data_IF_910144157007
#
_entry.id   IF_910144157007
#
_cell.length_a   1.000
_cell.length_b   1.000
_cell.length_c   1.000
_cell.angle_alpha   90.00
_cell.angle_beta   90.00
_cell.angle_gamma   90.00
#
_symmetry.space_group_name_H-M   'P 1'
#
loop_
_entity.id
_entity.type
_entity.pdbx_description
1 polymer ?
#
# COMPACT_ATOMS: atom_id res chain seq x y z
N UNK A 1 -19.80 23.06 5.34
CA UNK A 1 -19.26 22.15 4.46
C UNK A 1 -18.80 22.78 3.32
N UNK A 2 -18.03 23.51 2.95
CA UNK A 2 -17.53 24.30 1.60
C UNK A 2 -17.57 23.25 0.31
N UNK A 3 -18.63 22.97 -0.72
CA UNK A 3 -19.33 22.53 -1.56
C UNK A 3 -18.12 21.86 -2.68
N UNK A 4 -16.98 22.89 -2.87
CA UNK A 4 -16.47 22.68 -3.90
C UNK A 4 -14.95 22.12 -3.71
N UNK A 5 -14.58 21.77 -1.96
CA UNK A 5 -12.86 20.98 -2.30
C UNK A 5 -13.22 19.77 -1.82
N UNK A 6 -12.11 19.41 -3.26
CA UNK A 6 -11.59 18.03 -3.33
C UNK A 6 -10.76 17.68 -2.04
N UNK A 7 -11.37 16.35 -1.62
CA UNK A 7 -10.31 15.80 -0.77
C UNK A 7 -9.26 15.09 -0.92
N UNK A 8 -8.57 15.23 0.29
CA UNK A 8 -7.02 14.50 0.01
C UNK A 8 -7.43 13.16 -0.13
N UNK A 9 -6.70 12.04 -0.63
CA UNK A 9 -6.19 11.11 -0.87
C UNK A 9 -5.30 9.92 -0.24
N UNK A 10 -4.78 9.40 0.86
CA UNK A 10 -3.96 8.63 1.55
C UNK A 10 -4.58 6.91 0.97
N UNK A 11 -3.59 6.74 0.33
CA UNK A 11 -4.13 5.34 -0.55
C UNK A 11 -2.85 4.33 0.10
N UNK A 12 -2.78 3.03 0.90
CA UNK A 12 -2.58 2.40 1.41
C UNK A 12 -2.20 1.06 0.55
N UNK A 13 -1.28 0.66 0.37
CA UNK A 13 -0.80 -0.85 0.00
C UNK A 13 -0.60 -1.83 0.87
N UNK A 14 -1.05 -2.96 1.65
CA UNK A 14 -0.13 -3.74 2.25
C UNK A 14 0.43 -4.95 1.49
N UNK A 15 1.33 -5.14 0.82
CA UNK A 15 1.81 -6.58 -0.06
C UNK A 15 1.11 -7.67 0.68
N UNK A 16 0.90 -8.69 -0.03
CA UNK A 16 0.92 -9.70 0.71
C UNK A 16 -0.08 -9.90 1.89
N UNK A 17 -0.83 -9.03 2.26
CA UNK A 17 -2.02 -9.33 3.36
C UNK A 17 -2.88 -10.29 3.14
N UNK A 18 -3.54 -10.89 3.90
CA UNK A 18 -4.46 -12.19 3.79
C UNK A 18 -5.55 -11.69 4.65
N UNK A 19 -6.24 -11.46 3.80
CA UNK A 19 -8.08 -11.43 4.34
C UNK A 19 -8.32 -11.66 5.86
N UNK A 20 -7.94 -13.37 6.02
CA UNK A 20 -8.33 -14.27 6.86
C UNK A 20 -7.40 -13.77 8.53
N UNK A 21 -5.99 -13.10 8.12
CA UNK A 21 -5.01 -12.26 8.65
C UNK A 21 -5.52 -10.85 9.30
N UNK A 22 -6.18 -10.58 8.57
CA UNK A 22 -6.77 -8.81 8.95
C UNK A 22 -7.96 -8.67 9.63
N UNK A 23 -8.94 -9.68 9.82
CA UNK A 23 -9.90 -9.53 9.76
C UNK A 23 -10.79 -10.58 10.38
N UNK A 24 -11.64 -10.98 10.93
CA UNK A 24 -12.66 -11.91 11.30
C UNK A 24 -12.69 -12.37 12.84
N UNK A 25 -13.20 -13.47 13.14
CA UNK A 25 -13.27 -13.89 14.36
C UNK A 25 -12.21 -14.96 14.91
N UNK A 26 -11.35 -15.31 13.25
CA UNK A 26 -10.54 -15.96 13.64
C UNK A 26 -8.65 -16.31 13.37
N UNK A 27 -8.98 -14.58 13.17
CA UNK A 27 -7.69 -14.35 13.22
C UNK A 27 -7.08 -13.74 14.58
N UNK A 28 -5.58 -14.35 15.16
CA UNK A 28 -5.07 -13.89 16.21
C UNK A 28 -3.60 -12.71 16.27
N UNK A 29 -4.02 -11.94 14.94
CA UNK A 29 -3.40 -10.80 15.25
C UNK A 29 -4.05 -9.64 15.84
N UNK A 30 -3.15 -8.65 16.64
CA UNK A 30 -3.80 -7.58 16.91
C UNK A 30 -3.30 -6.60 15.96
N UNK A 31 -4.76 -6.13 15.72
CA UNK A 31 -5.08 -4.88 14.42
C UNK A 31 -6.17 -3.86 14.82
N UNK A 32 -6.17 -3.18 15.76
CA UNK A 32 -6.91 -2.28 16.60
C UNK A 32 -7.23 -1.17 15.72
N UNK A 33 -6.51 -1.13 15.30
CA UNK A 33 -6.22 0.36 13.97
C UNK A 33 -7.26 -0.21 12.67
N UNK A 34 -6.83 -1.09 12.11
CA UNK A 34 -7.52 -1.92 11.03
C UNK A 34 -9.21 -1.80 11.83
N UNK A 35 -8.99 -2.42 12.66
CA UNK A 35 -10.56 -2.38 13.36
C UNK A 35 -11.38 -1.23 13.34
N UNK A 36 -11.05 -0.15 13.80
CA UNK A 36 -11.23 0.80 13.63
C UNK A 36 -11.87 1.65 12.41
N UNK A 37 -10.77 1.44 11.71
CA UNK A 37 -11.18 1.57 10.46
C UNK A 37 -12.40 1.40 9.82
N UNK A 38 -12.32 -0.10 9.78
CA UNK A 38 -13.50 -1.03 9.40
C UNK A 38 -14.50 -0.55 10.48
N UNK A 39 -14.84 -0.52 11.72
CA UNK A 39 -15.95 0.25 12.37
C UNK A 39 -16.57 1.66 12.19
N UNK A 40 -15.50 2.52 11.23
CA UNK A 40 -16.21 3.54 11.25
C UNK A 40 -15.87 4.06 9.55
N UNK A 41 -15.83 3.38 8.88
CA UNK A 41 -15.61 3.32 7.01
C UNK A 41 -16.09 2.54 6.28
N UNK A 42 -15.88 2.03 5.50
CA UNK A 42 -16.32 1.51 4.19
C UNK A 42 -15.84 0.19 4.30
N UNK A 43 -15.89 -1.30 4.63
CA UNK A 43 -15.49 -2.90 4.50
C UNK A 43 -15.78 -3.73 3.39
N UNK A 44 -15.26 -3.77 2.04
CA UNK A 44 -15.14 -4.57 1.09
C UNK A 44 -14.71 -5.91 1.67
N UNK A 45 -16.18 -6.88 2.39
CA UNK A 45 -15.92 -8.18 2.37
C UNK A 45 -15.59 -9.32 1.42
N UNK A 46 -16.10 -8.55 0.17
CA UNK A 46 -15.74 -9.34 -1.21
C UNK A 46 -15.08 -8.87 -2.27
N UNK A 47 -13.95 -8.27 -1.39
CA UNK A 47 -12.84 -7.58 -2.48
C UNK A 47 -11.65 -8.74 -2.54
N UNK A 48 -11.87 -8.89 -3.93
CA UNK A 48 -10.77 -10.34 -5.33
C UNK A 48 -9.72 -9.45 -5.62
N UNK A 49 -8.55 -10.29 -5.55
CA UNK A 49 -7.81 -9.75 -6.00
C UNK A 49 -7.35 -10.25 -7.65
N UNK A 50 -7.13 -9.75 -8.75
CA UNK A 50 -7.03 -10.50 -9.80
C UNK A 50 -5.64 -11.13 -10.42
N UNK A 51 -4.62 -11.43 -8.97
CA UNK A 51 -3.58 -12.35 -9.03
C UNK A 51 -3.22 -12.03 -7.74
N UNK A 52 -2.07 -13.27 -7.84
CA UNK A 52 -1.58 -13.63 -7.34
C UNK A 52 -0.27 -13.36 -6.78
N UNK A 53 0.01 -12.24 -7.79
CA UNK A 53 1.44 -11.61 -8.12
C UNK A 53 1.46 -9.87 -8.10
N UNK A 54 2.19 -9.20 -7.55
CA UNK A 54 2.37 -7.91 -6.94
C UNK A 54 2.57 -7.06 -8.28
N UNK A 55 3.13 -7.12 -9.63
CA UNK A 55 3.10 -6.76 -10.58
C UNK A 55 1.52 -6.48 -11.38
N UNK A 56 0.98 -7.94 -11.37
CA UNK A 56 -0.47 -8.08 -12.32
C UNK A 56 -1.25 -7.15 -11.60
N UNK A 57 -1.22 -7.19 -9.70
CA UNK A 57 -2.37 -6.76 -9.42
C UNK A 57 -2.17 -5.69 -9.05
N UNK A 58 -1.15 -4.60 -9.11
CA UNK A 58 -0.68 -3.19 -8.76
C UNK A 58 -1.25 -2.24 -10.47
N UNK A 59 -1.14 -3.23 -11.84
CA UNK A 59 -1.44 -2.59 -12.82
C UNK A 59 -3.17 -2.63 -12.87
N UNK A 60 -3.24 -3.62 -12.22
CA UNK A 60 -4.99 -3.48 -12.41
C UNK A 60 -5.50 -2.98 -11.31
N UNK A 61 -5.21 -2.65 -10.26
CA UNK A 61 -5.25 -1.62 -9.13
C UNK A 61 -5.14 0.08 -9.71
N UNK A 62 -4.30 0.04 -10.70
CA UNK A 62 -3.86 1.97 -11.20
C UNK A 62 -4.93 1.54 -12.33
N UNK A 63 -4.74 0.89 -13.41
CA UNK A 63 -5.72 0.82 -14.54
C UNK A 63 -7.25 0.58 -14.89
N UNK A 64 -7.55 0.07 -13.66
CA UNK A 64 -9.42 -0.54 -13.70
C UNK A 64 -9.40 -1.73 -14.39
N UNK A 65 -8.45 -2.33 -15.21
CA UNK A 65 -8.40 -3.48 -15.91
C UNK A 65 -7.72 -4.77 -15.20
N UNK A 66 -8.56 -5.89 -15.94
CA UNK A 66 -8.03 -6.98 -15.35
C UNK A 66 -6.35 -7.41 -16.21
N UNK A 67 -5.56 -8.26 -15.95
CA UNK A 67 -4.23 -8.05 -16.55
C UNK A 67 -4.20 -8.75 -17.25
N UNK A 68 -5.15 -9.49 -18.30
CA UNK A 68 -5.29 -9.95 -19.73
C UNK A 68 -5.57 -8.91 -20.41
N UNK A 69 -6.19 -7.41 -20.07
CA UNK A 69 -6.74 -6.44 -20.59
C UNK A 69 -5.62 -5.79 -20.79
N UNK A 70 -4.65 -5.45 -19.72
CA UNK A 70 -3.22 -4.51 -19.48
C UNK A 70 -2.07 -5.26 -20.64
N UNK A 71 -2.58 -6.19 -21.24
CA UNK A 71 -1.42 -6.79 -21.55
C UNK A 71 -0.35 -7.45 -20.66
N UNK A 72 -0.47 -7.69 -20.07
CA UNK A 72 0.63 -8.20 -18.66
C UNK A 72 0.51 -9.78 -18.19
N UNK A 73 1.20 -11.11 -19.25
CA UNK A 73 0.75 -12.27 -18.87
C UNK A 73 1.84 -12.59 -17.81
N UNK A 74 2.80 -12.13 -17.45
CA UNK A 74 4.01 -12.81 -16.60
C UNK A 74 4.71 -11.38 -15.64
N UNK A 75 5.34 -11.44 -14.89
CA UNK A 75 6.35 -10.26 -13.70
C UNK A 75 7.42 -10.32 -15.14
N UNK A 76 7.28 -10.43 -16.38
CA UNK A 76 8.50 -9.83 -17.63
C UNK A 76 8.58 -9.04 -17.71
N UNK A 77 9.43 -7.86 -17.87
CA UNK A 77 9.62 -7.07 -19.24
C UNK A 77 8.93 -6.83 -20.13
N UNK A 78 7.35 -6.03 -19.43
CA UNK A 78 6.59 -6.81 -20.95
C UNK A 78 7.06 -5.34 -22.13
N UNK A 79 7.54 -6.32 -23.17
CA UNK A 79 7.49 -5.73 -24.14
C UNK A 79 6.08 -4.57 -24.55
N UNK A 80 6.61 -3.63 -25.05
CA UNK A 80 5.31 -2.37 -24.97
C UNK A 80 4.15 -2.57 -26.23
N UNK A 81 3.18 -3.16 -25.37
CA UNK A 81 2.03 -3.39 -26.33
C UNK A 81 1.44 -1.60 -25.52
N UNK A 82 1.65 -0.70 -26.41
CA UNK A 82 1.24 0.68 -25.92
C UNK A 82 0.93 0.89 -25.10
N UNK A 83 1.62 1.09 -23.79
CA UNK A 83 1.17 1.03 -22.10
C UNK A 83 0.59 3.00 -22.14
N UNK A 84 1.61 3.78 -23.13
CA UNK A 84 0.81 5.22 -23.16
C UNK A 84 -0.63 5.31 -23.28
N UNK A 85 -1.01 4.43 -23.95
CA UNK A 85 -2.74 5.07 -23.92
C UNK A 85 -3.67 4.27 -22.67
N UNK A 86 -3.10 3.19 -21.91
CA UNK A 86 -4.14 2.99 -20.70
C UNK A 86 -3.86 4.43 -19.48
N UNK A 87 -5.18 5.27 -19.06
CA UNK A 87 -5.45 5.93 -18.56
C UNK A 87 -5.13 5.32 -16.93
N UNK A 88 -4.33 5.85 -16.09
CA UNK A 88 -4.24 5.07 -14.88
C UNK A 88 -5.09 6.16 -13.57
N UNK A 89 -5.15 5.67 -12.49
CA UNK A 89 -5.92 6.91 -11.38
C UNK A 89 -4.95 7.68 -11.28
N UNK A 90 -3.67 7.71 -11.18
CA UNK A 90 -2.30 8.68 -10.86
C UNK A 90 -2.60 10.05 -12.07
N UNK A 91 -2.82 9.34 -13.21
CA UNK A 91 -2.57 10.06 -14.65
C UNK A 91 -4.54 10.73 -14.29
N UNK A 92 -4.98 10.55 -14.13
CA UNK A 92 -7.00 10.72 -13.86
C UNK A 92 -6.58 12.06 -12.86
N UNK A 93 -6.00 11.87 -11.45
CA UNK A 93 -6.25 12.49 -10.77
C UNK A 93 -5.16 13.73 -11.25
N UNK A 94 -4.00 13.76 -11.63
CA UNK A 94 -3.42 14.59 -11.81
C UNK A 94 -4.15 15.41 -12.69
N UNK A 95 -5.03 15.36 -14.11
CA UNK A 95 -5.67 15.88 -14.78
C UNK A 95 -6.89 16.47 -13.98
N UNK A 96 -7.23 16.27 -12.97
CA UNK A 96 -8.00 16.71 -12.07
C UNK A 96 -7.58 17.84 -10.63
N UNK A 97 -6.15 17.84 -10.87
CA UNK A 97 -5.42 18.74 -10.39
C UNK A 97 -4.89 18.21 -9.05
N UNK A 98 -4.92 17.15 -8.67
CA UNK A 98 -4.52 16.70 -7.69
C UNK A 98 -2.74 16.75 -7.70
N UNK A 99 -1.86 16.73 -6.77
CA UNK A 99 -0.62 16.39 -6.28
C UNK A 99 -0.24 15.19 -6.32
N UNK A 100 0.48 14.28 -6.96
CA UNK A 100 0.56 12.93 -6.49
C UNK A 100 1.91 12.72 -6.10
N UNK A 101 1.88 11.92 -4.78
CA UNK A 101 2.97 11.15 -4.12
C UNK A 101 2.71 10.14 -3.87
N UNK A 102 4.06 9.65 -3.51
CA UNK A 102 4.30 8.17 -3.42
C UNK A 102 5.49 7.41 -2.13
N UNK A 103 5.80 6.76 -2.12
CA UNK A 103 6.97 6.05 -1.17
C UNK A 103 6.40 4.85 -1.62
N UNK A 104 7.27 4.07 -2.70
CA UNK A 104 6.91 2.93 -2.99
C UNK A 104 8.64 2.40 -3.34
N UNK A 105 8.31 1.43 -3.72
CA UNK A 105 9.34 0.31 -3.99
C UNK A 105 9.59 0.20 -5.82
N UNK A 106 11.22 0.62 -5.66
CA UNK A 106 11.79 0.29 -6.97
C UNK A 106 11.33 -0.69 -7.78
N UNK A 107 10.39 -1.13 -8.55
CA UNK A 107 10.29 -2.39 -9.36
C UNK A 107 10.21 -1.74 -10.71
N UNK A 108 10.94 -1.99 -11.68
CA UNK A 108 11.44 -2.33 -13.27
C UNK A 108 9.92 -2.13 -13.91
N UNK A 109 8.91 -3.15 -13.32
CA UNK A 109 7.87 -3.33 -13.82
C UNK A 109 6.48 -2.60 -13.65
N UNK A 110 6.95 -1.69 -12.90
CA UNK A 110 6.17 -1.10 -12.07
C UNK A 110 6.15 0.47 -12.12
N UNK A 111 7.71 0.90 -13.31
CA UNK A 111 7.78 2.30 -12.97
C UNK A 111 6.76 3.12 -14.20
N UNK A 112 6.27 2.73 -14.66
CA UNK A 112 5.00 3.16 -15.55
C UNK A 112 3.97 3.70 -14.99
N UNK A 113 3.75 2.66 -14.28
CA UNK A 113 2.52 3.29 -12.72
C UNK A 113 2.68 4.78 -12.01
N UNK A 114 4.02 4.75 -11.85
CA UNK A 114 4.72 5.99 -10.96
C UNK A 114 4.89 6.93 -11.64
N UNK A 115 5.06 7.06 -12.92
CA UNK A 115 5.54 8.13 -13.61
C UNK A 115 5.32 9.08 -13.27
N UNK A 116 3.76 9.63 -13.50
CA UNK A 116 3.11 10.36 -12.41
C UNK A 116 3.52 11.27 -11.20
N UNK A 117 4.20 10.65 -10.44
CA UNK A 117 4.51 11.21 -8.95
C UNK A 117 5.50 12.35 -9.18
N UNK A 118 5.03 13.46 -7.95
CA UNK A 118 5.83 14.37 -8.35
C UNK A 118 7.18 14.38 -7.45
N UNK A 119 7.43 13.37 -6.91
CA UNK A 119 8.22 12.71 -5.97
C UNK A 119 8.75 11.66 -6.55
N UNK A 120 10.21 11.30 -6.22
CA UNK A 120 10.74 10.38 -6.81
C UNK A 120 11.34 9.49 -5.48
N UNK A 121 10.43 9.65 -4.96
CA UNK A 121 10.29 8.72 -3.20
C UNK A 121 10.52 7.13 -3.66
N UNK A 122 11.31 6.75 -4.54
CA UNK A 122 11.32 5.17 -4.70
C UNK A 122 12.45 4.51 -3.51
N UNK A 123 11.76 3.25 -3.28
CA UNK A 123 13.20 2.85 -2.22
C UNK A 123 13.83 1.69 -3.13
N UNK A 124 14.94 1.51 -3.02
CA UNK A 124 15.70 0.37 -3.47
C UNK A 124 15.17 -1.43 -2.91
N UNK A 125 14.73 -1.76 -3.20
CA UNK A 125 14.65 -3.29 -2.22
C UNK A 125 15.99 -4.10 -2.35
N UNK A 126 16.66 -4.11 -3.52
CA UNK A 126 17.92 -5.36 -3.39
C UNK A 126 18.93 -4.76 -1.90
N UNK A 127 18.96 -3.67 -2.17
CA UNK A 127 20.03 -3.01 -1.26
C UNK A 127 19.78 -2.98 0.37
N UNK A 128 18.71 -2.67 0.87
CA UNK A 128 17.74 -2.65 2.34
C UNK A 128 16.62 -2.45 1.75
N UNK A 129 16.02 -3.64 2.49
CA UNK A 129 14.59 -3.60 2.81
C UNK A 129 14.31 -2.65 3.60
N UNK A 130 13.69 -1.52 3.17
CA UNK A 130 13.30 -0.64 4.38
C UNK A 130 11.86 -0.83 4.69
N UNK A 131 11.71 -1.12 6.49
CA UNK A 131 10.60 -1.36 6.64
C UNK A 131 9.76 0.17 7.52
N UNK A 132 8.78 -0.46 7.89
CA UNK A 132 8.11 0.60 8.41
C UNK A 132 8.73 1.15 9.86
N UNK A 133 8.93 -0.20 10.87
CA UNK A 133 9.86 0.01 11.69
C UNK A 133 11.46 0.55 11.91
N UNK A 134 12.09 0.30 10.58
CA UNK A 134 13.14 0.68 10.18
C UNK A 134 13.07 1.95 9.77
N UNK A 135 12.36 3.09 9.82
CA UNK A 135 12.37 4.29 9.35
C UNK A 135 11.46 4.61 8.50
N UNK A 136 11.35 3.85 7.42
CA UNK A 136 10.19 4.08 6.35
C UNK A 136 9.03 4.66 7.07
N UNK A 137 8.32 4.12 8.02
CA UNK A 137 6.92 4.49 8.74
C UNK A 137 7.18 6.16 8.87
N UNK A 138 8.57 6.43 10.08
CA UNK A 138 8.40 8.08 9.92
C UNK A 138 8.40 8.94 8.85
N UNK A 139 9.06 8.10 7.73
CA UNK A 139 9.67 9.10 6.04
C UNK A 139 8.22 9.57 6.29
N UNK A 140 6.73 8.47 5.94
CA UNK A 140 5.99 9.11 5.77
C UNK A 140 4.98 9.82 6.06
N UNK A 141 5.06 9.79 7.79
CA UNK A 141 4.58 10.85 8.59
C UNK A 141 5.16 11.86 8.52
N UNK A 142 6.44 12.13 8.35
CA UNK A 142 7.77 13.43 7.96
C UNK A 142 6.83 14.26 6.39
N UNK A 143 6.76 13.38 5.78
CA UNK A 143 6.05 13.51 4.55
C UNK A 143 4.57 14.34 4.35
N UNK A 144 3.31 13.33 5.37
CA UNK A 144 2.39 14.03 5.56
C UNK A 144 2.34 15.40 6.35
N UNK A 145 3.45 15.48 7.08
CA UNK A 145 3.47 16.64 7.79
C UNK A 145 3.97 18.25 7.39
N UNK A 146 4.46 17.53 5.98
CA UNK A 146 5.23 18.57 5.27
C UNK A 146 4.14 19.85 4.75
N UNK A 147 2.98 19.58 5.11
CA UNK A 147 1.87 20.57 4.39
C UNK A 147 2.11 20.21 3.06
N UNK A 148 1.29 19.39 2.35
CA UNK A 148 1.30 18.61 0.91
C UNK A 148 0.28 19.95 0.67
N UNK A 149 0.89 20.43 -0.50
CA UNK A 149 -0.37 21.56 -1.24
C UNK A 149 -1.63 20.58 -1.91
N UNK A 150 -2.73 20.84 -1.21
CA UNK A 150 -4.52 20.04 -1.47
C UNK A 150 -4.73 20.64 -2.93
N UNK A 151 -5.79 19.95 -3.75
CA UNK A 151 -5.65 18.50 -3.00
C UNK A 151 -4.47 17.89 -3.64
N UNK A 152 -3.91 16.48 -2.88
CA UNK A 152 -3.05 15.62 -2.83
C UNK A 152 -3.76 14.01 -3.02
N UNK A 153 -2.69 13.37 -3.67
CA UNK A 153 -3.58 11.59 -3.64
C UNK A 153 -1.66 11.24 -3.21
N UNK A 154 -1.49 10.52 -1.75
CA UNK A 154 -0.25 10.05 -1.86
C UNK A 154 -0.53 8.33 -1.51
N UNK A 155 0.45 7.79 -2.20
CA UNK A 155 0.46 6.12 -2.15
C UNK A 155 1.42 5.64 -1.48
N UNK A 156 1.22 4.78 -0.44
CA UNK A 156 2.37 4.01 -0.12
C UNK A 156 2.45 2.40 -0.23
N UNK A 157 2.87 2.17 -0.63
CA UNK A 157 3.58 0.37 -1.08
C UNK A 157 4.14 0.19 -0.28
N UNK A 158 3.86 -1.07 0.99
CA UNK A 158 4.54 -1.37 2.12
C UNK A 158 4.42 -2.42 2.23
N UNK A 159 5.80 -3.27 2.31
CA UNK A 159 6.31 -4.59 2.46
C UNK A 159 6.48 -5.34 3.56
N UNK A 160 6.01 -4.60 4.67
CA UNK A 160 6.50 -5.16 5.89
C UNK A 160 6.05 -6.78 6.33
N UNK A 161 5.28 -7.43 5.62
CA UNK A 161 4.56 -8.50 5.78
C UNK A 161 5.09 -9.55 4.46
N UNK A 162 5.35 -9.20 3.53
CA UNK A 162 5.62 -9.87 2.77
C UNK A 162 6.64 -11.10 2.88
N UNK A 163 6.77 -12.28 2.47
CA UNK A 163 7.22 -13.08 2.75
C UNK A 163 8.53 -13.73 1.64
N UNK A 164 9.93 -14.22 2.27
CA UNK A 164 10.78 -14.13 1.69
C UNK A 164 10.54 -15.09 0.41
N UNK A 165 9.95 -14.91 -0.93
CA UNK A 165 9.69 -15.96 -2.07
C UNK A 165 11.08 -15.71 -2.95
N UNK A 166 11.84 -14.87 -2.72
CA UNK A 166 13.05 -14.77 -3.83
C UNK A 166 14.42 -14.93 -2.84
N UNK A 167 15.63 -15.34 -3.20
CA UNK A 167 16.62 -15.53 -2.40
C UNK A 167 17.67 -14.39 -1.85
N UNK A 168 17.30 -13.29 -2.48
CA UNK A 168 17.63 -12.39 -1.89
C UNK A 168 16.43 -11.16 -1.24
N UNK A 169 15.55 -11.76 -0.68
CA UNK A 169 14.93 -11.08 -0.05
C UNK A 169 15.09 -11.51 1.87
N UNK A 170 15.22 -10.07 2.07
CA UNK A 170 15.55 -10.65 3.67
C UNK A 170 14.71 -11.24 4.57
N UNK A 171 14.86 -11.99 5.83
CA UNK A 171 13.68 -12.66 6.42
C UNK A 171 13.19 -11.95 6.82
N UNK A 172 11.62 -12.26 7.17
CA UNK A 172 11.00 -11.67 7.71
C UNK A 172 11.05 -11.61 9.42
N UNK A 173 11.67 -10.09 9.42
CA UNK A 173 12.41 -9.88 10.83
C UNK A 173 10.70 -8.93 12.07
N UNK A 174 10.82 -9.88 12.78
CA UNK A 174 10.13 -9.28 13.80
C UNK A 174 10.59 -8.25 14.96
N UNK A 175 10.48 -7.30 15.44
CA UNK A 175 10.99 -6.68 16.68
C UNK A 175 10.30 -7.99 18.09
N UNK A 176 11.39 -7.71 18.83
CA UNK A 176 10.80 -8.63 19.95
C UNK A 176 9.82 -7.61 20.97
N UNK A 177 9.70 -6.70 20.54
CA UNK A 177 8.23 -6.18 21.54
C UNK A 177 6.81 -6.80 21.03
N UNK A 178 7.24 -7.24 19.78
CA UNK A 178 5.77 -8.13 19.12
C UNK A 178 5.86 -9.60 19.48
N UNK A 179 6.08 -9.85 21.13
CA UNK A 179 5.91 -11.47 21.65
C UNK A 179 4.61 -12.13 20.83
N UNK A 180 5.49 -13.44 21.08
CA UNK A 180 4.16 -14.65 20.14
C UNK A 180 2.90 -14.58 20.89
N UNK A 181 3.32 -14.42 22.53
CA UNK A 181 1.83 -14.53 23.17
C UNK A 181 0.85 -13.57 22.77
N UNK A 182 1.10 -12.41 22.81
CA UNK A 182 -0.14 -11.26 22.72
C UNK A 182 -0.16 -10.78 21.07
N UNK A 183 0.66 -11.23 19.83
CA UNK A 183 0.75 -10.28 18.86
C UNK A 183 0.62 -11.48 17.46
N UNK A 184 0.91 -13.09 18.45
CA UNK A 184 0.07 -14.02 17.20
C UNK A 184 1.42 -14.99 17.34
N UNK A 185 1.37 -16.31 16.66
CA UNK A 185 1.81 -17.55 17.30
C UNK A 185 3.09 -17.30 16.11
N UNK A 186 2.57 -16.97 14.51
CA UNK A 186 3.73 -17.25 13.77
C UNK A 186 3.81 -15.80 13.36
N UNK A 187 5.00 -15.86 13.11
CA UNK A 187 6.00 -14.51 12.40
C UNK A 187 5.30 -13.47 11.71
N UNK A 188 4.08 -14.10 10.80
CA UNK A 188 3.58 -13.43 9.66
C UNK A 188 2.17 -12.65 10.64
N UNK A 189 1.58 -13.06 11.59
CA UNK A 189 0.65 -12.75 12.33
C UNK A 189 1.40 -11.73 13.31
N UNK A 190 2.61 -11.92 13.72
CA UNK A 190 3.16 -10.64 14.60
C UNK A 190 3.49 -9.06 13.22
N UNK A 191 4.00 -9.65 12.24
CA UNK A 191 3.67 -8.75 11.10
C UNK A 191 2.97 -7.99 10.66
N UNK A 192 1.88 -8.44 10.92
CA UNK A 192 0.41 -7.42 10.63
C UNK A 192 0.13 -7.01 12.06
N UNK A 193 0.55 -7.42 13.12
CA UNK A 193 0.09 -6.78 14.32
C UNK A 193 1.39 -5.10 14.24
N UNK A 194 2.70 -5.39 13.98
CA UNK A 194 3.10 -4.50 13.94
C UNK A 194 3.18 -3.56 12.41
N UNK A 195 2.78 -4.12 11.66
CA UNK A 195 2.13 -2.91 10.66
C UNK A 195 0.98 -2.60 11.13
N UNK A 196 -0.10 -2.88 11.55
CA UNK A 196 -1.19 -2.50 11.88
C UNK A 196 -0.74 -1.45 13.55
N UNK A 197 0.06 -1.78 13.94
CA UNK A 197 0.32 -0.11 15.00
C UNK A 197 1.04 0.99 13.99
N UNK A 198 2.15 0.46 13.08
CA UNK A 198 2.44 1.43 12.17
C UNK A 198 1.26 2.28 11.65
N UNK A 199 0.45 1.44 10.83
CA UNK A 199 -0.94 2.29 10.03
C UNK A 199 -1.23 3.69 11.24
N UNK A 200 -1.73 2.84 12.67
CA UNK A 200 -2.32 4.01 13.81
C UNK A 200 -1.17 5.02 13.56
N UNK A 201 -0.16 4.89 13.54
CA UNK A 201 0.74 6.48 13.77
C UNK A 201 0.77 7.21 12.53
N UNK A 202 0.68 6.64 11.63
CA UNK A 202 0.34 7.35 9.76
C UNK A 202 -1.30 8.35 10.19
N UNK A 203 -1.86 7.20 10.96
CA UNK A 203 -3.74 7.83 10.88
C UNK A 203 -3.53 9.02 11.90
N UNK A 204 -2.88 8.35 12.60
CA UNK A 204 -2.89 10.16 13.81
C UNK A 204 -2.12 11.13 13.21
N UNK A 205 -1.69 11.03 12.26
CA UNK A 205 -1.40 12.39 11.61
C UNK A 205 -2.07 13.06 9.83
N UNK A 206 -3.26 12.65 9.79
CA UNK A 206 -3.93 12.59 8.84
C UNK A 206 -5.61 13.34 9.88
N UNK A 207 -5.95 14.24 8.63
CA UNK A 207 -7.04 15.02 8.86
C UNK A 207 -8.37 14.32 8.41
N UNK A 208 -8.51 13.25 8.69
CA UNK A 208 -10.18 12.30 8.07
C UNK A 208 -11.35 13.29 7.69
N UNK A 209 -11.17 14.47 8.50
CA UNK A 209 -12.55 15.30 8.00
C UNK A 209 -12.06 15.86 6.40
N UNK A 210 -11.08 15.78 5.36
CA UNK A 210 -10.98 16.14 4.55
C UNK A 210 -10.11 15.47 3.24
N UNK A 211 -9.73 13.67 4.29
CA UNK A 211 -8.73 12.81 3.51
C UNK A 211 -9.68 11.76 3.60
N UNK A 212 -9.76 11.39 2.64
CA UNK A 212 -10.59 9.63 1.95
C UNK A 212 -9.03 8.83 2.36
N UNK A 213 -9.25 7.81 3.19
CA UNK A 213 -7.86 6.98 3.55
C UNK A 213 -8.49 5.39 2.95
N UNK A 214 -7.70 4.73 1.98
CA UNK A 214 -8.12 3.65 1.35
C UNK A 214 -6.71 3.11 1.93
N UNK A 215 -7.29 1.81 2.48
CA UNK A 215 -6.49 0.39 2.67
C UNK A 215 -6.76 -0.81 2.26
N UNK A 216 -6.11 -1.38 1.36
CA UNK A 216 -5.84 -2.45 0.72
C UNK A 216 -4.64 -3.46 0.93
N UNK A 217 -5.09 -4.54 0.37
CA UNK A 217 -3.92 -5.54 -0.32
C UNK A 217 -3.73 -5.50 -1.86
N UNK A 218 -2.56 -5.84 -2.31
CA UNK A 218 -2.21 -5.85 -3.85
C UNK A 218 -2.86 -7.80 -3.70
N UNK A 219 -2.53 -8.96 -2.95
CA UNK A 219 -2.99 -10.36 -3.17
C UNK A 219 -2.29 -10.80 -1.83
N UNK A 220 -2.72 -12.07 -1.53
CA UNK A 220 -2.44 -12.63 0.09
C UNK A 220 -0.88 -13.36 0.02
N UNK A 221 -0.73 -14.05 0.81
CA UNK A 221 0.71 -14.55 0.75
C UNK A 221 0.06 -16.13 0.92
#
# INVERSE_FOLDING_TARGET
MNSNKKPNILFIIIDSLRADKSYGNTRKCITPNLDKMIKNGTYFTQAISPSDATTLSIRSIFTGLLPFKTGTIKNEKINSVNNEKIPTITSILKKSGYQIFGKVPSFISLDSMYSNFTNNDKFQVDKKWPRLEDGLGLEIIKKIKMNLHEPWFYHAHILDIHSKVMPKMPPLVIPEKYDKDKFGESKYERAVSATDYWLGEILKNINLENTIVIITSDHGS
#
